data_IF_240006840289
#
_entry.id   IF_240006840289
#
_cell.length_a   1.000
_cell.length_b   1.000
_cell.length_c   1.000
_cell.angle_alpha   90.00
_cell.angle_beta   90.00
_cell.angle_gamma   90.00
#
_symmetry.space_group_name_H-M   'P 1'
#
loop_
_entity.id
_entity.type
_entity.pdbx_description
1 polymer ?
#
# COMPACT_ATOMS: atom_id res chain seq x y z
N UNK A 1 21.67 8.46 21.71
CA UNK A 1 21.97 6.77 21.26
C UNK A 1 21.58 6.37 20.70
N UNK A 2 22.72 6.78 19.54
CA UNK A 2 22.24 5.84 18.09
C UNK A 2 23.49 4.45 17.75
N UNK A 3 22.24 3.68 18.12
CA UNK A 3 23.19 2.12 17.88
C UNK A 3 22.89 1.86 16.52
N UNK A 4 24.26 1.85 15.85
CA UNK A 4 24.56 0.36 14.41
C UNK A 4 23.93 -0.70 14.57
N UNK A 5 22.67 -0.66 14.90
CA UNK A 5 22.06 -2.10 14.59
C UNK A 5 21.58 -2.36 13.41
N UNK A 6 22.01 -3.44 12.73
CA UNK A 6 21.56 -3.49 11.35
C UNK A 6 20.14 -4.45 11.54
N UNK A 7 19.48 -4.75 12.27
CA UNK A 7 18.41 -5.01 13.11
C UNK A 7 17.09 -3.63 12.80
N UNK A 8 17.78 -3.04 13.55
CA UNK A 8 17.01 -1.74 14.19
C UNK A 8 16.73 -1.15 12.68
N UNK A 9 17.85 -1.28 11.77
CA UNK A 9 17.49 -0.64 10.42
C UNK A 9 16.48 -1.22 9.31
N UNK A 10 16.37 -2.63 9.38
CA UNK A 10 15.46 -3.25 8.59
C UNK A 10 14.13 -3.21 9.36
N UNK A 11 13.67 -3.21 10.76
CA UNK A 11 12.48 -2.79 11.62
C UNK A 11 11.71 -1.74 10.84
N UNK A 12 12.67 -0.52 10.60
CA UNK A 12 12.35 0.80 10.63
C UNK A 12 12.23 0.80 9.19
N UNK A 13 12.58 0.20 8.20
CA UNK A 13 12.71 0.44 6.26
C UNK A 13 11.19 -0.43 6.50
N UNK A 14 11.12 -1.99 7.17
CA UNK A 14 9.72 -2.88 6.82
C UNK A 14 8.64 -2.00 7.35
N UNK A 15 8.56 -0.99 8.75
CA UNK A 15 7.96 -0.25 9.18
C UNK A 15 7.13 1.16 7.92
N UNK A 16 8.56 1.56 7.46
CA UNK A 16 8.09 2.53 6.46
C UNK A 16 7.73 1.89 5.27
N UNK A 17 8.27 1.02 4.86
CA UNK A 17 7.61 0.32 3.23
C UNK A 17 5.84 -0.44 3.76
N UNK A 18 5.53 -1.01 4.86
CA UNK A 18 4.21 -0.86 5.52
C UNK A 18 3.02 0.15 5.16
N UNK A 19 4.15 1.18 5.94
CA UNK A 19 3.48 1.97 5.91
C UNK A 19 2.72 2.84 4.43
N UNK A 20 3.67 2.64 3.56
CA UNK A 20 3.64 3.34 2.45
C UNK A 20 2.37 2.20 1.66
N UNK A 21 2.71 1.57 1.91
CA UNK A 21 1.71 0.14 1.13
C UNK A 21 0.32 0.37 1.79
N UNK A 22 -0.01 0.53 3.12
CA UNK A 22 -1.21 0.67 3.57
C UNK A 22 -2.00 2.00 3.23
N UNK A 23 -1.12 2.90 3.48
CA UNK A 23 -1.81 4.16 2.84
C UNK A 23 -2.39 4.29 1.32
N UNK A 24 -1.41 3.30 0.44
CA UNK A 24 -1.81 3.24 -1.28
C UNK A 24 -2.98 2.83 -1.07
N UNK A 25 -3.30 1.28 -0.15
CA UNK A 25 -4.49 0.31 -0.49
C UNK A 25 -5.55 1.18 -0.13
N UNK A 26 -5.65 1.89 1.34
CA UNK A 26 -6.60 2.66 1.58
C UNK A 26 -7.05 3.88 1.00
N UNK A 27 -6.39 4.64 -0.06
CA UNK A 27 -6.47 5.75 -0.85
C UNK A 27 -7.56 4.97 -1.99
N UNK A 28 -6.69 3.79 -2.70
CA UNK A 28 -7.33 3.02 -4.00
C UNK A 28 -8.61 2.56 -3.62
N UNK A 29 -9.00 1.82 -1.99
CA UNK A 29 -10.23 1.71 -1.51
C UNK A 29 -11.06 2.08 -1.60
N UNK A 30 -10.82 3.65 -1.34
CA UNK A 30 -11.56 5.11 -1.22
C UNK A 30 -12.47 5.02 -2.24
N UNK A 31 -11.33 5.50 -3.24
CA UNK A 31 -11.60 5.89 -4.62
C UNK A 31 -12.26 4.63 -5.48
N UNK A 32 -12.08 3.21 -5.27
CA UNK A 32 -12.61 2.32 -5.78
C UNK A 32 -14.57 2.38 -5.44
N UNK A 33 -14.78 2.47 -3.70
CA UNK A 33 -15.45 2.40 -3.21
C UNK A 33 -16.39 3.51 -3.57
N UNK A 34 -16.30 4.76 -3.79
CA UNK A 34 -16.92 6.14 -3.99
C UNK A 34 -17.41 5.73 -5.24
N UNK A 35 -16.17 5.36 -6.27
CA UNK A 35 -17.07 5.22 -8.22
C UNK A 35 -18.07 4.49 -8.16
N UNK A 36 -17.74 3.08 -7.16
CA UNK A 36 -19.04 2.37 -7.26
C UNK A 36 -20.33 2.69 -6.53
N UNK A 37 -20.32 3.78 -6.19
CA UNK A 37 -21.36 4.29 -5.02
C UNK A 37 -21.85 5.20 -5.79
N UNK A 38 -21.27 6.21 -6.69
CA UNK A 38 -21.63 7.23 -7.88
C UNK A 38 -21.89 6.02 -9.00
N UNK A 39 -21.57 5.01 -9.77
CA UNK A 39 -22.11 4.79 -10.54
C UNK A 39 -23.58 4.09 -10.42
N UNK A 40 -23.64 3.47 -9.05
CA UNK A 40 -25.61 2.58 -8.70
C UNK A 40 -26.19 4.42 -8.70
N UNK A 41 -25.97 5.27 -8.28
CA UNK A 41 -26.71 6.60 -8.16
C UNK A 41 -26.94 7.05 -9.57
N UNK A 42 -26.21 6.52 -10.71
CA UNK A 42 -26.26 7.12 -11.94
C UNK A 42 -26.85 5.97 -12.34
N UNK A 43 -26.84 4.85 -12.17
CA UNK A 43 -27.40 3.56 -13.19
C UNK A 43 -27.54 2.50 -11.85
N UNK A 44 -28.86 2.41 -11.87
CA UNK A 44 -29.39 1.64 -10.88
C UNK A 44 -29.01 0.09 -11.28
N UNK A 45 -28.63 -0.45 -12.77
CA UNK A 45 -28.52 -1.60 -13.55
C UNK A 45 -26.76 -1.67 -13.29
N UNK A 46 -26.13 -0.88 -12.82
CA UNK A 46 -24.84 -1.16 -12.46
C UNK A 46 -24.21 -2.30 -12.13
N UNK A 47 -23.69 -3.16 -12.37
CA UNK A 47 -23.18 -4.25 -12.21
C UNK A 47 -21.95 -4.57 -11.12
N UNK A 48 -22.28 -4.49 -10.14
CA UNK A 48 -20.93 -4.55 -8.49
C UNK A 48 -19.95 -5.33 -8.59
N UNK A 49 -20.36 -6.87 -9.29
CA UNK A 49 -19.37 -7.74 -9.45
C UNK A 49 -18.40 -7.64 -10.39
N UNK A 50 -18.68 -6.85 -10.92
CA UNK A 50 -17.02 -6.35 -12.45
C UNK A 50 -16.68 -5.04 -11.58
N UNK A 51 -16.66 -4.96 -10.19
CA UNK A 51 -15.84 -4.19 -9.61
C UNK A 51 -14.82 -4.55 -9.00
N UNK A 52 -12.94 -4.57 -9.51
CA UNK A 52 -12.09 -5.11 -9.12
C UNK A 52 -11.86 -4.28 -7.94
N UNK A 53 -11.41 -4.91 -6.60
CA UNK A 53 -10.99 -4.18 -5.11
C UNK A 53 -9.44 -4.38 -5.37
N UNK A 54 -8.96 -3.34 -4.66
CA UNK A 54 -7.35 -3.53 -4.31
C UNK A 54 -7.25 -4.65 -3.18
N UNK A 55 -5.90 -5.06 -3.53
CA UNK A 55 -5.41 -6.30 -2.22
C UNK A 55 -4.62 -5.78 -1.47
N UNK A 56 -4.98 -6.69 -0.19
CA UNK A 56 -4.01 -6.27 0.74
C UNK A 56 -2.38 -6.25 0.87
N UNK A 57 -1.79 -5.68 1.00
CA UNK A 57 -0.30 -5.84 0.59
C UNK A 57 -0.21 -7.15 1.50
N UNK A 58 0.71 -7.74 0.71
CA UNK A 58 1.04 -9.18 1.13
C UNK A 58 2.44 -8.72 1.87
N UNK A 59 3.29 -10.24 3.07
CA UNK A 59 4.44 -9.50 3.53
C UNK A 59 5.72 -9.63 2.10
N UNK A 60 5.18 -10.28 1.02
CA UNK A 60 6.51 -9.98 0.18
C UNK A 60 6.31 -8.72 -0.63
N UNK A 61 5.36 -7.76 -0.88
CA UNK A 61 4.97 -6.44 -1.33
C UNK A 61 5.84 -5.76 -0.18
N UNK A 62 6.05 -5.55 1.10
CA UNK A 62 6.31 -4.73 2.29
C UNK A 62 7.81 -5.22 2.11
N UNK A 63 8.33 -6.17 1.88
CA UNK A 63 9.85 -6.43 1.33
C UNK A 63 10.49 -5.88 0.79
N UNK A 64 9.85 -6.45 -0.48
CA UNK A 64 10.16 -5.54 -1.93
C UNK A 64 10.12 -3.74 -1.67
N UNK A 65 9.21 -3.42 -1.39
CA UNK A 65 8.83 -2.02 -1.07
C UNK A 65 10.26 -1.63 -0.06
N UNK A 66 10.64 -1.99 1.14
CA UNK A 66 11.81 -2.07 2.04
C UNK A 66 12.84 -1.98 1.40
N UNK A 67 13.10 -2.98 0.44
CA UNK A 67 14.03 -2.96 -0.40
C UNK A 67 14.72 -2.09 -1.77
N UNK A 68 13.31 -1.66 -2.11
CA UNK A 68 13.43 -0.07 -3.08
C UNK A 68 13.69 0.97 -2.23
N UNK A 69 13.32 0.66 -0.46
CA UNK A 69 13.82 2.12 0.35
C UNK A 69 15.38 2.34 0.53
N UNK A 70 15.75 0.94 0.58
CA UNK A 70 16.94 1.10 1.62
C UNK A 70 17.95 1.19 -0.12
N UNK A 71 17.85 0.44 -1.31
CA UNK A 71 18.59 0.98 -2.53
C UNK A 71 18.39 2.80 -2.32
N UNK A 72 17.26 3.43 -2.48
CA UNK A 72 17.43 4.52 -2.26
C UNK A 72 18.80 5.50 -1.44
N UNK A 73 18.60 4.51 -0.07
CA UNK A 73 19.62 5.39 0.78
C UNK A 73 20.66 4.56 0.92
N UNK A 74 21.11 3.83 -0.24
CA UNK A 74 22.49 3.32 -0.90
C UNK A 74 23.20 3.91 -1.93
N UNK A 75 22.19 4.65 -2.88
CA UNK A 75 22.74 5.63 -3.82
C UNK A 75 22.69 6.93 -3.18
N UNK A 76 24.42 7.22 -2.89
CA UNK A 76 25.13 8.29 -2.64
C UNK A 76 25.92 8.66 -3.52
#
# INVERSE_FOLDING_TARGET
>A
MSSNNPYALRAGLLQQAEGILMQRYQVETERVTNHMHLSLERDRTFDVDTVTYPTFPSTSDIIAEAEKLYAFVQKK
#
